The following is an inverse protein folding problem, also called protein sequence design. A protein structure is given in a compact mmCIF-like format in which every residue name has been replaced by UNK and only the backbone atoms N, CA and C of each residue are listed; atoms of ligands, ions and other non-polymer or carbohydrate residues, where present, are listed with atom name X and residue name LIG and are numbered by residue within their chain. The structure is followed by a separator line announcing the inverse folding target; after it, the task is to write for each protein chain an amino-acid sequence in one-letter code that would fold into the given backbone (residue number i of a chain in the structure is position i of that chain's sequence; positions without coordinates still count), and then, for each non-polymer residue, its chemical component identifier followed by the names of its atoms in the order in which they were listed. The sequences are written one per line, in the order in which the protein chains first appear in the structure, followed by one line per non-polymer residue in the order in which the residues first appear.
data_IF_534521810559
#
_entry.id   IF_534521810559
#
_cell.length_a   1.000
_cell.length_b   1.000
_cell.length_c   1.000
_cell.angle_alpha   90.00
_cell.angle_beta   90.00
_cell.angle_gamma   90.00
#
_symmetry.space_group_name_H-M   'P 1'
#
loop_
_entity.id
_entity.type
_entity.pdbx_description
1 polymer ?
#
# COMPACT_ATOMS: atom_id res chain seq x y z
N UNK A 1 -4.57 34.97 -2.76
CA UNK A 1 -4.31 33.57 -3.17
C UNK A 1 -5.82 32.72 -3.28
N UNK A 2 -6.37 32.47 -3.87
CA UNK A 2 -7.53 32.02 -3.93
C UNK A 2 -7.85 30.58 -3.30
N UNK A 3 -8.87 30.83 -2.50
CA UNK A 3 -9.32 29.81 -1.83
C UNK A 3 -9.73 28.48 -2.48
N UNK A 4 -8.84 27.22 -2.45
CA UNK A 4 -9.33 26.03 -3.05
C UNK A 4 -10.73 25.73 -2.90
N UNK A 5 -12.07 26.01 -3.92
CA UNK A 5 -13.20 25.41 -3.50
C UNK A 5 -13.06 24.37 -3.36
N UNK A 6 -14.07 23.52 -2.24
CA UNK A 6 -14.06 22.61 -1.17
C UNK A 6 -14.79 21.37 -2.15
N UNK A 7 -14.71 21.88 -3.29
CA UNK A 7 -15.40 20.59 -4.67
C UNK A 7 -14.75 20.52 -5.59
N UNK A 8 -12.84 20.62 -5.27
CA UNK A 8 -11.35 20.43 -5.94
C UNK A 8 -11.49 18.88 -5.37
N UNK A 9 -11.81 17.76 -6.17
CA UNK A 9 -11.12 16.45 -5.78
C UNK A 9 -9.30 16.97 -6.23
N UNK A 10 -8.73 16.52 -4.81
CA UNK A 10 -7.38 16.32 -5.09
C UNK A 10 -6.46 15.89 -5.67
N UNK A 11 -5.96 16.01 -6.67
CA UNK A 11 -5.62 15.21 -7.75
C UNK A 11 -4.33 14.74 -7.03
N UNK A 12 -3.34 15.06 -6.46
CA UNK A 12 -2.31 14.44 -5.61
C UNK A 12 -3.13 13.16 -5.22
N UNK A 13 -4.00 13.24 -4.66
CA UNK A 13 -4.44 12.00 -3.70
C UNK A 13 -4.85 10.83 -4.77
N UNK A 14 -5.28 11.14 -5.96
CA UNK A 14 -5.56 9.92 -6.60
C UNK A 14 -4.45 9.70 -7.50
N UNK A 15 -3.46 10.48 -7.86
CA UNK A 15 -1.91 10.17 -8.50
C UNK A 15 -1.35 9.60 -7.49
N UNK A 16 -1.32 9.57 -6.22
CA UNK A 16 -0.61 8.83 -5.22
C UNK A 16 -1.07 7.21 -5.33
N UNK A 17 -2.59 7.10 -5.20
CA UNK A 17 -3.07 5.87 -5.45
C UNK A 17 -2.66 5.10 -6.57
N UNK A 18 -2.40 6.10 -7.59
CA UNK A 18 -2.24 5.79 -9.08
C UNK A 18 -0.76 5.25 -9.24
N UNK A 19 0.15 5.65 -8.83
CA UNK A 19 1.48 5.42 -9.21
C UNK A 19 1.78 4.26 -8.34
N UNK A 20 1.12 3.65 -7.22
CA UNK A 20 1.42 2.90 -5.85
C UNK A 20 0.79 1.48 -6.93
N UNK A 21 -0.06 1.59 -7.68
CA UNK A 21 -0.64 0.55 -7.93
C UNK A 21 -0.15 0.49 -9.67
N UNK A 22 0.41 1.15 -10.26
CA UNK A 22 0.96 1.46 -11.50
C UNK A 22 2.52 0.71 -11.16
N UNK A 23 3.00 0.55 -10.10
CA UNK A 23 4.11 -0.13 -9.74
C UNK A 23 3.74 -1.35 -9.29
N UNK A 24 2.74 -1.49 -8.97
CA UNK A 24 2.67 -3.18 -8.18
C UNK A 24 2.32 -3.70 -9.44
N UNK A 25 1.88 -3.39 -10.48
CA UNK A 25 1.49 -3.87 -12.10
C UNK A 25 3.13 -4.23 -12.95
N UNK A 26 3.93 -3.57 -12.58
CA UNK A 26 5.28 -3.82 -12.74
C UNK A 26 6.06 -4.63 -12.07
N UNK A 27 5.35 -5.07 -10.87
CA UNK A 27 6.21 -6.03 -10.58
C UNK A 27 5.30 -7.29 -11.05
N UNK A 28 4.06 -7.08 -11.09
CA UNK A 28 3.27 -8.67 -11.76
C UNK A 28 3.60 -9.00 -12.73
N UNK A 29 4.07 -7.97 -13.96
CA UNK A 29 4.86 -8.18 -15.20
C UNK A 29 6.16 -8.78 -15.37
N UNK A 30 6.35 -9.38 -14.44
CA UNK A 30 8.21 -9.87 -14.21
C UNK A 30 8.50 -8.90 -14.62
N UNK A 31 8.50 -7.95 -14.80
CA UNK A 31 10.09 -6.81 -15.08
C UNK A 31 11.17 -6.27 -13.99
N UNK A 32 10.40 -6.81 -12.52
CA UNK A 32 11.59 -6.63 -11.25
C UNK A 32 12.60 -7.41 -10.98
N UNK A 33 11.88 -8.98 -11.46
CA UNK A 33 12.39 -10.28 -11.25
C UNK A 33 13.77 -10.03 -12.56
N UNK A 34 13.52 -10.32 -13.74
CA UNK A 34 14.47 -9.28 -14.62
C UNK A 34 15.33 -8.76 -14.51
N UNK A 35 15.23 -7.31 -14.06
CA UNK A 35 15.90 -6.17 -13.41
C UNK A 35 17.41 -7.14 -12.85
N UNK A 36 16.70 -7.57 -11.45
CA UNK A 36 17.51 -8.24 -10.73
C UNK A 36 18.48 -9.48 -11.07
N UNK A 37 18.02 -9.95 -12.30
CA UNK A 37 19.02 -10.58 -12.88
C UNK A 37 20.11 -10.25 -13.91
N UNK A 38 19.85 -9.05 -13.75
CA UNK A 38 20.56 -8.15 -14.75
C UNK A 38 22.42 -8.77 -15.05
N UNK A 39 23.29 -8.66 -15.33
CA UNK A 39 24.81 -8.15 -15.44
C UNK A 39 25.31 -6.65 -15.27
N UNK A 40 24.53 -6.23 -15.53
CA UNK A 40 24.68 -4.44 -15.41
C UNK A 40 24.48 -4.46 -13.83
N UNK A 41 25.58 -4.37 -13.15
CA UNK A 41 25.58 -3.70 -11.60
C UNK A 41 24.23 -2.91 -11.57
N UNK A 42 24.35 -1.54 -12.30
CA UNK A 42 23.41 -0.49 -12.18
C UNK A 42 21.92 -1.02 -12.08
N UNK A 43 22.03 -1.76 -13.04
CA UNK A 43 20.07 -2.22 -13.59
C UNK A 43 19.81 -3.16 -12.22
N UNK A 44 20.52 -4.10 -12.20
CA UNK A 44 21.24 -5.45 -10.86
C UNK A 44 20.36 -4.51 -9.63
N UNK A 45 21.03 -3.84 -9.21
CA UNK A 45 21.57 -2.66 -7.56
C UNK A 45 19.73 -2.35 -7.93
N UNK A 46 19.49 -1.93 -9.18
CA UNK A 46 17.75 -1.21 -9.20
C UNK A 46 16.85 -2.10 -8.81
N UNK A 47 17.10 -3.48 -9.83
CA UNK A 47 16.33 -4.75 -9.10
C UNK A 47 16.32 -5.16 -7.95
N UNK A 48 17.59 -4.86 -7.15
CA UNK A 48 17.40 -5.40 -5.87
C UNK A 48 16.19 -4.35 -5.24
N UNK A 49 16.03 -3.20 -5.22
CA UNK A 49 15.53 -2.05 -4.87
C UNK A 49 13.89 -2.43 -4.80
N UNK A 50 13.70 -2.73 -5.83
CA UNK A 50 12.73 -3.02 -6.38
C UNK A 50 11.97 -5.08 -6.02
N UNK A 51 12.78 -4.86 -4.84
CA UNK A 51 12.13 -6.60 -4.22
C UNK A 51 12.34 -6.08 -2.81
N UNK A 52 11.92 -6.83 -1.83
CA UNK A 52 11.31 -7.18 -0.71
C UNK A 52 13.09 -6.87 0.34
N UNK A 53 13.01 -6.10 1.53
CA UNK A 53 14.15 -6.45 2.03
C UNK A 53 14.20 -8.21 2.47
N UNK A 54 15.19 -8.86 3.10
CA UNK A 54 14.81 -10.56 3.69
C UNK A 54 14.46 -10.24 4.70
N UNK A 55 14.95 -9.09 5.40
CA UNK A 55 14.53 -9.49 6.79
C UNK A 55 14.24 -8.07 7.71
N UNK A 56 16.20 -7.60 7.76
CA UNK A 56 15.83 -6.16 8.41
C UNK A 56 16.80 -5.21 7.72
N UNK A 57 15.72 -4.07 7.78
CA UNK A 57 16.54 -2.55 6.36
C UNK A 57 14.66 -2.65 6.08
N UNK A 58 15.13 -1.61 4.77
CA UNK A 58 14.36 -0.82 4.29
C UNK A 58 14.26 -0.44 2.92
N UNK A 59 13.79 -1.75 1.87
CA UNK A 59 13.93 -1.30 -0.10
C UNK A 59 12.47 -0.52 0.00
N UNK A 60 12.74 0.27 -1.35
CA UNK A 60 11.70 0.53 -1.87
C UNK A 60 10.79 0.22 -1.70
N UNK A 61 10.77 -1.05 -2.17
CA UNK A 61 9.70 -2.35 -2.54
C UNK A 61 8.64 -2.06 -1.15
N UNK A 62 9.47 -2.14 -0.04
CA UNK A 62 8.94 -1.96 1.38
C UNK A 62 7.20 -1.08 1.55
N UNK A 63 7.88 0.23 1.10
CA UNK A 63 7.10 1.12 1.32
C UNK A 63 5.69 1.14 -0.03
N UNK A 64 5.48 -0.01 -0.51
CA UNK A 64 4.41 -0.22 -1.49
C UNK A 64 3.01 -0.39 -0.74
N UNK A 65 3.08 -0.96 -0.09
CA UNK A 65 2.13 -1.55 1.25
C UNK A 65 1.42 -0.92 2.52
N UNK A 66 2.23 -0.14 3.22
CA UNK A 66 1.98 1.01 3.79
C UNK A 66 1.61 2.74 2.83
N UNK A 67 2.42 2.67 1.67
CA UNK A 67 1.83 3.89 1.00
C UNK A 67 0.04 3.37 0.64
N UNK A 68 0.06 2.20 0.15
CA UNK A 68 -1.66 1.70 0.14
C UNK A 68 -2.42 1.80 1.22
N UNK A 69 -2.01 1.72 2.28
CA UNK A 69 -2.74 1.68 3.49
C UNK A 69 -3.09 3.43 3.68
N UNK A 70 -2.11 3.68 3.66
CA UNK A 70 -2.14 5.40 3.82
C UNK A 70 -3.21 5.66 3.02
N UNK A 71 -2.66 5.80 2.09
CA UNK A 71 -3.83 6.83 0.85
C UNK A 71 -4.69 6.21 0.82
N UNK A 72 -5.58 5.07 1.12
CA UNK A 72 -6.87 4.59 1.49
C UNK A 72 -7.41 5.63 3.02
N UNK A 73 -6.48 5.85 3.73
CA UNK A 73 -6.80 6.17 4.94
C UNK A 73 -7.00 7.75 4.58
N UNK A 74 -6.26 8.31 3.58
CA UNK A 74 -6.49 9.81 3.32
C UNK A 74 -7.78 10.14 2.81
N UNK A 75 -8.24 9.38 1.99
CA UNK A 75 -9.57 9.00 1.15
C UNK A 75 -10.48 9.21 1.94
N UNK A 76 -10.61 7.91 2.93
CA UNK A 76 -11.60 8.19 4.24
C UNK A 76 -12.60 9.40 4.16
N UNK A 77 -12.23 10.76 4.88
CA UNK A 77 -12.55 12.21 5.31
C UNK A 77 -13.07 12.25 4.25
N UNK A 78 -12.78 12.52 2.98
CA UNK A 78 -13.42 12.69 1.75
C UNK A 78 -14.43 11.69 0.96
N UNK A 79 -14.28 11.03 1.01
CA UNK A 79 -15.36 10.08 0.68
C UNK A 79 -16.36 10.11 1.71
N UNK A 80 -16.21 9.99 2.93
CA UNK A 80 -17.53 10.16 3.76
C UNK A 80 -18.53 11.92 3.72
N UNK A 81 -17.50 12.84 3.62
CA UNK A 81 -17.84 14.41 3.62
C UNK A 81 -19.05 14.39 2.07
N UNK A 82 -18.39 13.52 0.85
CA UNK A 82 -19.02 13.66 -0.54
C UNK A 82 -20.23 13.20 -0.36
N UNK A 83 -20.19 12.27 0.22
CA UNK A 83 -21.65 10.85 0.74
C UNK A 83 -22.89 11.49 1.61
N UNK A 84 -22.11 12.61 3.09
CA UNK A 84 -22.97 13.22 3.40
C UNK A 84 -23.95 15.01 2.55
N UNK A 85 -22.94 14.83 1.68
CA UNK A 85 -22.91 16.17 0.88
C UNK A 85 -24.26 15.85 0.13
N UNK A 86 -23.90 14.36 -0.36
CA UNK A 86 -25.20 14.08 -1.10
C UNK A 86 -26.24 13.27 -0.47
N UNK A 87 -26.72 13.62 0.78
CA UNK A 87 -27.65 13.82 1.10
C UNK A 87 -27.74 12.27 2.38
N UNK A 88 -26.80 11.49 2.19
CA UNK A 88 -26.60 10.13 2.48
C UNK A 88 -26.65 10.19 3.81
N UNK A 89 -27.39 9.12 4.88
CA UNK A 89 -27.40 9.19 6.07
C UNK A 89 -25.92 8.06 6.20
N UNK A 90 -25.56 8.96 7.79
CA UNK A 90 -24.56 8.10 8.74
C UNK A 90 -24.99 6.65 8.85
N UNK A 91 -25.74 5.96 8.83
CA UNK A 91 -26.51 4.47 8.79
C UNK A 91 -25.90 3.88 7.42
N UNK A 92 -26.55 4.12 6.46
CA UNK A 92 -26.12 4.66 4.92
C UNK A 92 -24.26 4.07 4.55
N UNK A 93 -23.80 4.71 5.20
CA UNK A 93 -22.58 5.28 4.92
C UNK A 93 -21.64 4.28 5.74
N UNK A 94 -21.63 3.67 6.83
CA UNK A 94 -21.32 2.80 7.89
C UNK A 94 -21.72 1.57 7.05
N UNK A 95 -22.80 0.86 7.09
CA UNK A 95 -23.01 0.02 6.41
C UNK A 95 -22.27 -0.53 5.16
N UNK A 96 -22.43 0.70 4.03
CA UNK A 96 -21.20 0.68 3.32
C UNK A 96 -19.91 0.44 3.40
N UNK A 97 -19.28 1.16 4.66
CA UNK A 97 -17.63 0.63 4.99
C UNK A 97 -17.78 -0.47 5.13
N UNK A 98 -18.54 -1.39 6.13
CA UNK A 98 -18.72 -2.70 6.52
C UNK A 98 -18.84 -3.55 5.90
N UNK A 99 -19.41 -3.60 4.56
CA UNK A 99 -19.89 -3.65 3.42
C UNK A 99 -18.31 -3.91 2.11
N UNK A 100 -17.59 -2.75 2.28
CA UNK A 100 -16.92 -2.33 1.79
C UNK A 100 -15.13 -3.60 2.46
N UNK A 101 -15.48 -3.29 3.72
CA UNK A 101 -14.54 -4.27 4.38
C UNK A 101 -14.84 -5.73 4.34
N UNK A 102 -15.95 -6.04 4.06
CA UNK A 102 -16.09 -7.70 4.51
C UNK A 102 -15.81 -8.34 2.71
N UNK A 103 -16.11 -7.35 1.46
CA UNK A 103 -15.73 -7.39 0.44
C UNK A 103 -13.89 -7.63 0.00
N UNK A 104 -13.50 -6.39 0.82
CA UNK A 104 -11.78 -6.63 0.89
C UNK A 104 -11.31 -8.18 1.54
N UNK A 105 -12.11 -8.18 2.42
CA UNK A 105 -12.06 -9.91 3.27
C UNK A 105 -12.01 -10.67 2.55
N UNK A 106 -13.30 -10.72 1.99
CA UNK A 106 -13.32 -11.83 0.90
C UNK A 106 -12.71 -12.13 -0.26
N UNK A 107 -12.48 -11.03 -0.85
CA UNK A 107 -11.52 -11.16 -1.97
C UNK A 107 -9.79 -11.39 -1.67
N UNK A 108 -9.51 -11.14 -0.42
CA UNK A 108 -8.61 -11.23 -0.14
C UNK A 108 -8.31 -12.32 0.34
N UNK A 109 -9.05 -13.34 1.07
CA UNK A 109 -9.14 -14.76 1.12
C UNK A 109 -9.65 -15.38 -0.49
N UNK A 110 -10.09 -15.07 -1.38
CA UNK A 110 -10.36 -15.34 -2.42
C UNK A 110 -8.91 -15.50 -3.48
N UNK A 111 -7.91 -14.17 -3.20
CA UNK A 111 -7.05 -14.37 -3.93
C UNK A 111 -5.87 -15.50 -2.86
N UNK A 112 -6.38 -16.03 -1.86
CA UNK A 112 -5.69 -17.22 -1.55
C UNK A 112 -5.77 -18.56 -2.17
N UNK A 113 -7.67 -18.58 -2.24
CA UNK A 113 -8.12 -19.75 -2.50
C UNK A 113 -7.47 -20.09 -3.84
N UNK A 114 -7.52 -19.14 -4.65
CA UNK A 114 -7.30 -19.34 -6.25
C UNK A 114 -5.74 -19.59 -6.40
N UNK A 115 -4.81 -19.08 -5.14
CA UNK A 115 -3.08 -20.13 -5.25
C UNK A 115 -2.73 -21.52 -4.92
N UNK A 116 -4.06 -21.23 -3.97
CA UNK A 116 -3.63 -22.90 -2.81
C UNK A 116 -4.75 -23.94 -3.92
N UNK A 117 -5.70 -23.29 -4.64
CA UNK A 117 -6.46 -24.52 -5.14
C UNK A 117 -7.75 -25.16 -4.11
N UNK A 118 -7.62 -24.88 -2.55
CA UNK A 118 -8.57 -25.16 -1.83
C UNK A 118 -9.05 -23.96 -1.25
N UNK A 119 -9.76 -23.97 -0.12
CA UNK A 119 -9.97 -23.14 1.27
C UNK A 119 -8.83 -22.83 2.26
N UNK A 120 -7.83 -21.41 2.31
CA UNK A 120 -7.20 -21.44 3.20
C UNK A 120 -7.20 -19.96 3.60
N UNK A 121 -7.58 -19.95 4.38
CA UNK A 121 -7.53 -18.61 5.42
C UNK A 121 -6.22 -17.80 6.00
N UNK A 122 -5.92 -17.08 5.17
CA UNK A 122 -4.90 -16.24 5.45
C UNK A 122 -5.14 -14.70 5.59
N UNK A 123 -4.29 -14.02 6.07
CA UNK A 123 -4.58 -12.53 6.47
C UNK A 123 -3.30 -11.75 6.19
N UNK A 124 -2.29 -12.07 5.45
CA UNK A 124 -0.80 -11.58 4.99
C UNK A 124 -1.22 -10.42 3.81
N UNK A 125 -1.84 -10.90 2.85
CA UNK A 125 -2.25 -9.76 2.13
C UNK A 125 -3.27 -8.26 2.10
N UNK A 126 -2.68 -7.30 1.53
CA UNK A 126 -2.69 -6.07 1.60
C UNK A 126 -4.55 -5.83 1.83
N UNK A 127 -5.15 -6.53 1.36
CA UNK A 127 -6.85 -6.73 0.96
C UNK A 127 -7.32 -6.82 2.28
N UNK A 128 -6.56 -8.13 2.92
CA UNK A 128 -7.31 -9.18 4.34
C UNK A 128 -6.55 -7.94 5.12
N UNK A 129 -5.33 -7.52 5.35
CA UNK A 129 -4.68 -6.53 5.82
C UNK A 129 -5.93 -5.41 5.93
N UNK A 130 -6.12 -4.67 5.03
CA UNK A 130 -6.74 -3.10 4.69
C UNK A 130 -8.34 -3.33 5.27
N UNK A 131 -8.84 -4.76 5.41
CA UNK A 131 -10.36 -4.49 5.55
C UNK A 131 -10.15 -4.54 7.13
N UNK A 132 -9.09 -4.82 8.01
CA UNK A 132 -9.47 -4.36 9.12
C UNK A 132 -8.73 -2.88 9.54
N UNK A 133 -7.97 -2.47 8.69
CA UNK A 133 -7.47 -1.31 8.74
C UNK A 133 -8.16 -0.12 8.97
N UNK A 134 -9.22 -0.58 7.68
CA UNK A 134 -10.00 0.52 7.04
C UNK A 134 -10.86 0.52 7.97
N UNK A 135 -11.60 -0.18 8.53
CA UNK A 135 -13.04 -0.75 9.53
C UNK A 135 -12.48 0.23 10.90
N UNK A 136 -11.33 0.09 11.39
CA UNK A 136 -10.62 0.84 12.98
C UNK A 136 -10.48 2.33 12.41
N UNK A 137 -9.74 2.83 11.07
CA UNK A 137 -9.86 3.79 11.02
C UNK A 137 -11.15 4.70 10.45
N UNK A 138 -12.10 4.16 9.88
CA UNK A 138 -13.40 4.54 9.40
C UNK A 138 -13.94 4.72 11.04
N UNK A 139 -14.33 4.14 11.93
CA UNK A 139 -15.24 4.08 12.88
C UNK A 139 -14.41 5.21 13.94
N UNK A 140 -13.24 5.23 14.34
CA UNK A 140 -12.55 6.86 14.56
C UNK A 140 -12.29 8.02 14.39
N UNK A 141 -12.80 8.13 12.63
CA UNK A 141 -12.55 9.05 12.20
C UNK A 141 -12.93 10.34 12.59
N UNK A 142 -14.14 10.25 13.14
CA UNK A 142 -15.03 11.52 13.56
C UNK A 142 -14.33 11.88 15.31
N UNK A 143 -13.58 10.96 15.74
CA UNK A 143 -12.36 11.58 17.00
C UNK A 143 -11.75 12.60 16.86
N UNK A 144 -11.75 13.40 17.64
CA UNK A 144 -10.27 14.20 18.09
C UNK A 144 -9.07 13.81 17.34
N UNK A 145 -8.15 14.55 17.23
CA UNK A 145 -6.39 14.47 17.04
C UNK A 145 -5.64 13.77 17.52
N UNK A 146 -5.63 13.98 18.89
CA UNK A 146 -5.38 13.84 20.14
C UNK A 146 -5.89 12.43 19.87
N UNK A 147 -7.03 11.89 20.47
CA UNK A 147 -7.68 10.31 20.10
C UNK A 147 -7.14 9.29 19.37
N UNK A 148 -7.07 9.83 17.94
CA UNK A 148 -6.51 9.49 16.88
C UNK A 148 -5.18 8.65 16.94
N UNK A 149 -4.18 9.75 17.25
CA UNK A 149 -2.72 9.53 17.37
C UNK A 149 -2.57 8.89 18.56
N UNK A 150 -3.21 9.03 19.98
CA UNK A 150 -3.18 8.36 21.48
C UNK A 150 -3.31 6.81 21.02
N UNK A 151 -4.44 6.27 19.93
CA UNK A 151 -4.78 5.49 19.49
C UNK A 151 -4.19 4.70 18.88
N UNK A 152 -3.10 5.25 17.44
CA UNK A 152 -2.19 4.91 16.97
C UNK A 152 -0.62 4.66 17.80
N UNK A 153 -0.51 5.15 18.42
CA UNK A 153 0.50 4.97 19.43
C UNK A 153 0.61 4.29 20.17
N UNK A 154 -0.43 3.85 21.09
CA UNK A 154 -1.03 2.64 21.92
C UNK A 154 -0.87 1.17 21.38
N UNK A 155 -1.92 1.81 19.88
CA UNK A 155 -1.67 0.32 19.11
C UNK A 155 0.26 -0.42 19.13
N UNK A 156 0.83 0.34 18.41
CA UNK A 156 1.47 0.16 17.64
C UNK A 156 2.95 0.26 19.60
N UNK A 157 2.59 0.45 20.70
CA UNK A 157 3.55 0.31 21.60
C UNK A 157 3.09 -1.09 22.22
N UNK A 158 1.86 -1.69 22.12
CA UNK A 158 1.29 -2.65 22.82
C UNK A 158 1.83 -4.09 22.08
N UNK A 159 1.84 -3.64 20.11
CA UNK A 159 2.08 -4.94 19.35
C UNK A 159 3.81 -4.62 20.02
N UNK A 160 4.76 -3.69 19.49
CA UNK A 160 5.92 -3.89 19.84
C UNK A 160 6.48 -4.66 21.30
N UNK A 161 5.59 -4.35 22.51
CA UNK A 161 5.94 -5.21 23.90
C UNK A 161 4.86 -6.75 23.74
N UNK A 162 3.95 -6.73 22.90
CA UNK A 162 3.58 -8.21 22.90
C UNK A 162 4.54 -9.29 21.84
N UNK A 163 4.88 -8.36 21.09
CA UNK A 163 6.24 -9.39 20.44
C UNK A 163 7.90 -9.74 21.15
N UNK A 164 8.15 -8.53 22.24
CA UNK A 164 8.88 -8.65 23.02
C UNK A 164 9.22 -9.69 24.25
N UNK A 165 8.00 -9.64 24.87
CA UNK A 165 7.43 -10.59 26.24
C UNK A 165 6.69 -11.54 26.23
N UNK A 166 6.71 -12.10 24.46
CA UNK A 166 5.35 -13.16 24.32
C UNK A 166 6.51 -14.39 25.14
N UNK A 167 5.32 -15.62 25.77
CA UNK A 167 5.89 -16.22 26.56
C UNK A 167 6.03 -17.99 26.10
N UNK A 168 6.09 -17.98 24.92
CA UNK A 168 5.64 -19.02 24.33
C UNK A 168 7.26 -19.50 23.49
N UNK A 169 8.14 -20.69 24.44
CA UNK A 169 9.27 -21.11 23.78
C UNK A 169 9.54 -21.73 22.68
N UNK A 170 10.49 -20.99 21.59
CA UNK A 170 10.75 -21.11 20.46
C UNK A 170 10.06 -19.81 19.64
N UNK A 171 8.81 -19.38 20.08
CA UNK A 171 8.42 -18.44 19.30
C UNK A 171 9.05 -16.78 20.35
N UNK A 172 9.72 -16.89 21.62
CA UNK A 172 9.94 -16.01 22.26
C UNK A 172 11.14 -14.92 21.91
N UNK A 173 11.49 -14.80 20.60
CA UNK A 173 12.85 -14.34 20.04
C UNK A 173 12.32 -13.16 18.63
N UNK A 174 11.59 -11.93 19.74
CA UNK A 174 10.54 -11.16 19.07
C UNK A 174 11.48 -10.85 17.67
N UNK A 175 12.33 -10.44 17.15
CA UNK A 175 12.75 -10.04 15.90
C UNK A 175 13.67 -11.33 15.10
N UNK A 176 13.48 -12.76 15.46
CA UNK A 176 14.27 -13.81 14.31
C UNK A 176 13.27 -13.96 14.20
N UNK A 177 13.29 -14.36 12.37
CA UNK A 177 12.27 -15.31 12.10
C UNK A 177 11.73 -16.39 11.88
N UNK A 178 10.22 -16.76 11.93
CA UNK A 178 9.77 -18.02 12.04
C UNK A 178 9.97 -18.37 14.10
N UNK A 179 10.84 -17.30 14.57
CA UNK A 179 10.46 -17.81 16.33
C UNK A 179 9.90 -16.15 17.10
N UNK A 180 9.06 -15.54 15.94
CA UNK A 180 8.40 -14.66 17.13
C UNK A 180 6.89 -14.89 17.32
N UNK A 181 5.93 -14.14 17.91
CA UNK A 181 4.85 -13.45 17.95
C UNK A 181 4.00 -14.03 16.74
N UNK A 182 4.61 -13.28 15.62
CA UNK A 182 4.00 -13.25 14.52
C UNK A 182 3.86 -14.88 13.82
N UNK A 183 4.72 -15.17 13.97
CA UNK A 183 5.23 -16.85 13.19
C UNK A 183 4.04 -17.95 14.32
N UNK A 184 4.03 -17.68 15.62
CA UNK A 184 3.31 -18.15 16.35
C UNK A 184 1.97 -18.32 15.81
N UNK A 185 1.50 -16.75 15.53
CA UNK A 185 -0.08 -16.56 15.27
C UNK A 185 -0.41 -17.14 13.94
N UNK A 186 0.57 -17.03 12.97
CA UNK A 186 0.22 -17.80 11.76
C UNK A 186 0.19 -19.00 11.71
N UNK A 187 1.14 -19.64 12.53
CA UNK A 187 0.58 -21.06 12.24
C UNK A 187 -0.48 -21.53 13.31
N UNK A 188 -0.38 -21.32 14.15
CA UNK A 188 -1.94 -21.36 15.39
C UNK A 188 -3.09 -21.35 13.88
N UNK A 189 -3.49 -19.78 13.45
CA UNK A 189 -4.40 -19.22 12.63
C UNK A 189 -4.42 -20.42 11.30
N UNK A 190 -3.17 -20.76 10.81
CA UNK A 190 -3.49 -21.90 9.61
C UNK A 190 -3.37 -23.13 9.75
N UNK A 191 -3.51 -23.43 11.16
CA UNK A 191 -3.26 -25.37 11.32
C UNK A 191 -1.76 -25.71 10.37
N UNK A 192 -1.06 -25.46 10.66
CA UNK A 192 0.28 -25.76 9.75
C UNK A 192 1.78 -25.29 10.74
N UNK A 193 2.72 -26.06 10.61
CA UNK A 193 4.06 -26.02 11.08
C UNK A 193 5.13 -24.83 11.33
N UNK A 194 4.73 -24.54 10.05
CA UNK A 194 5.41 -23.21 9.46
C UNK A 194 4.65 -22.63 8.25
N UNK A 195 4.42 -22.12 8.82
CA UNK A 195 3.39 -20.53 7.47
C UNK A 195 4.28 -19.47 7.41
N UNK A 196 3.24 -19.24 6.55
CA UNK A 196 4.14 -17.70 5.79
C UNK A 196 5.07 -16.52 6.59
N UNK A 197 6.32 -16.38 6.34
CA UNK A 197 7.36 -15.37 7.26
C UNK A 197 6.63 -13.74 7.31
N UNK A 198 5.84 -13.67 6.36
CA UNK A 198 4.52 -12.19 6.45
C UNK A 198 3.53 -12.87 8.17
N UNK A 199 3.85 -11.45 8.63
CA UNK A 199 2.84 -11.99 9.80
C UNK A 199 1.24 -11.54 9.71
N UNK A 200 0.50 -11.87 9.87
CA UNK A 200 -1.02 -11.81 10.17
C UNK A 200 -1.73 -10.64 11.02
N UNK A 201 -0.72 -10.64 11.85
CA UNK A 201 -0.39 -8.95 12.79
C UNK A 201 -0.37 -8.13 12.54
N UNK A 202 0.16 -7.84 11.19
CA UNK A 202 0.78 -6.96 10.61
C UNK A 202 -0.38 -5.80 10.57
N UNK A 203 -1.99 -6.33 10.70
CA UNK A 203 -2.96 -5.32 10.30
C UNK A 203 -2.97 -4.37 11.93
N UNK A 204 -2.42 -5.13 13.11
CA UNK A 204 -2.48 -4.38 14.10
C UNK A 204 -1.57 -3.08 14.24
N UNK A 205 -0.26 -3.12 13.83
CA UNK A 205 0.71 -2.31 13.24
C UNK A 205 0.10 -1.15 11.81
N UNK A 206 -0.24 -1.88 11.31
CA UNK A 206 -0.36 -1.01 10.10
C UNK A 206 -1.97 -0.13 10.02
N UNK A 207 -2.95 -0.82 11.28
CA UNK A 207 -3.40 0.64 11.53
C UNK A 207 -2.78 2.09 11.71
N UNK A 208 -2.10 2.31 11.81
CA UNK A 208 -1.76 3.72 12.46
C UNK A 208 -1.12 3.83 10.63
N UNK A 209 -0.68 3.56 9.91
CA UNK A 209 -0.76 4.39 8.55
C UNK A 209 -2.07 4.61 8.01
N UNK A 210 -3.01 4.08 8.29
CA UNK A 210 -4.61 4.14 7.82
C UNK A 210 -5.38 5.00 8.81
N UNK A 211 -4.68 5.53 10.32
CA UNK A 211 -5.51 5.99 10.61
C UNK A 211 -4.46 7.69 10.80
N UNK A 212 -3.11 7.45 10.41
CA UNK A 212 -2.30 8.58 9.71
C UNK A 212 -2.83 8.95 8.60
N UNK A 213 -3.27 8.16 7.68
CA UNK A 213 -4.10 8.88 6.44
C UNK A 213 -5.26 9.56 6.34
N UNK A 214 -5.83 9.52 7.78
CA UNK A 214 -6.95 9.79 8.32
C UNK A 214 -6.73 11.32 8.66
N UNK A 215 -5.69 11.52 9.18
CA UNK A 215 -5.63 12.69 10.02
C UNK A 215 -5.16 14.18 8.92
N UNK A 216 -3.86 13.14 8.21
CA UNK A 216 -3.37 14.15 7.00
C UNK A 216 -4.77 14.18 5.80
N UNK A 217 -5.52 13.00 5.51
CA UNK A 217 -6.81 14.03 4.80
C UNK A 217 -7.33 14.90 5.44
N UNK A 218 -7.61 14.61 6.85
CA UNK A 218 -8.40 15.65 7.47
C UNK A 218 -7.33 17.30 7.08
N UNK A 219 -6.43 17.40 7.34
CA UNK A 219 -5.59 18.48 7.40
C UNK A 219 -6.03 19.09 5.68
N UNK A 220 -5.43 18.00 5.09
CA UNK A 220 -6.02 18.60 3.80
C UNK A 220 -7.27 19.18 2.75
N UNK A 221 -8.08 18.93 3.32
CA UNK A 221 -9.39 19.19 3.86
C UNK A 221 -9.39 20.84 4.82
N UNK A 222 -8.73 20.91 5.84
CA UNK A 222 -8.57 22.12 6.03
C UNK A 222 -8.72 23.89 5.48
N UNK A 223 -9.75 24.70 5.77
CA UNK A 223 -9.35 25.95 4.90
C UNK A 223 -8.22 26.94 5.42
N UNK A 224 -7.04 26.34 5.32
CA UNK A 224 -6.34 26.60 5.94
C UNK A 224 -4.87 26.79 4.17
N UNK A 225 -3.94 27.87 4.45
CA UNK A 225 -3.01 27.68 3.19
C UNK A 225 -2.60 26.99 3.04
N UNK A 226 -1.70 26.77 1.94
CA UNK A 226 -1.65 25.88 1.38
C UNK A 226 0.40 24.87 1.61
N UNK A 227 0.78 26.58 1.79
CA UNK A 227 2.41 26.19 2.45
C UNK A 227 2.43 26.07 3.95
N UNK A 228 0.99 26.32 4.73
CA UNK A 228 0.89 25.60 6.66
C UNK A 228 0.44 24.45 6.43
N UNK A 229 -0.17 23.91 5.13
CA UNK A 229 -0.33 22.11 5.30
C UNK A 229 0.85 21.51 4.80
N UNK A 230 1.33 21.94 4.11
CA UNK A 230 2.24 20.92 3.62
C UNK A 230 3.47 21.43 4.31
N UNK A 231 4.30 22.82 5.13
CA UNK A 231 5.07 22.80 6.14
C UNK A 231 4.35 21.59 7.63
N UNK A 232 2.96 21.47 7.57
CA UNK A 232 2.36 20.52 9.09
C UNK A 232 2.66 18.92 8.21
N UNK A 233 2.79 18.57 6.88
CA UNK A 233 3.04 17.24 6.28
C UNK A 233 4.48 17.18 6.33
N UNK A 234 5.44 18.46 6.05
CA UNK A 234 6.90 17.54 5.84
C UNK A 234 7.20 17.49 7.51
N UNK A 235 6.53 18.12 8.30
CA UNK A 235 7.88 18.12 9.85
C UNK A 235 6.89 16.91 10.19
N UNK A 236 5.76 16.65 10.10
CA UNK A 236 5.22 15.06 10.61
C UNK A 236 5.97 14.42 10.13
N UNK A 237 6.33 14.02 8.66
CA UNK A 237 6.95 13.03 7.82
C UNK A 237 8.32 13.05 8.06
N UNK A 238 8.68 14.09 8.47
CA UNK A 238 10.69 14.12 8.69
C UNK A 238 10.48 13.61 10.35
N UNK A 239 9.48 13.70 11.20
CA UNK A 239 9.88 13.19 12.79
C UNK A 239 9.36 11.91 12.67
N UNK A 240 8.33 11.32 11.83
CA UNK A 240 8.09 10.18 12.27
C UNK A 240 9.29 8.89 11.53
N UNK A 241 9.98 10.04 10.03
CA UNK A 241 10.92 9.62 9.59
C UNK A 241 12.63 8.57 10.11
N UNK A 242 12.76 10.15 11.24
CA UNK A 242 13.68 10.30 11.95
C UNK A 242 13.37 9.05 13.09
N UNK A 243 12.79 9.11 13.81
CA UNK A 243 11.50 8.73 14.59
C UNK A 243 11.68 7.43 14.89
N UNK A 244 11.31 6.64 13.42
CA UNK A 244 11.30 5.42 13.05
C UNK A 244 12.76 5.19 12.45
N UNK A 245 13.67 5.76 12.30
CA UNK A 245 15.62 5.16 11.70
C UNK A 245 16.20 5.21 12.95
N UNK A 246 15.42 6.03 13.99
CA UNK A 246 16.76 6.14 15.27
C UNK A 246 16.19 4.59 16.10
N UNK A 247 15.02 4.76 16.22
CA UNK A 247 14.82 3.21 16.82
C UNK A 247 15.83 1.76 16.28
N UNK A 248 16.06 2.23 15.47
CA UNK A 248 17.02 0.60 14.22
C UNK A 248 18.10 1.20 14.74
N UNK A 249 18.64 2.84 14.46
CA UNK A 249 19.92 2.95 15.17
C UNK A 249 20.27 2.94 16.56
N UNK A 250 19.59 2.73 17.38
CA UNK A 250 19.69 2.30 18.66
C UNK A 250 19.55 1.05 19.47
N UNK A 251 18.84 0.35 18.43
CA UNK A 251 19.01 -1.31 18.85
C UNK A 251 17.46 -1.07 19.55
N UNK A 252 16.64 -0.58 19.10
CA UNK A 252 15.17 -0.40 20.39
C UNK A 252 14.28 -1.39 19.35
N UNK A 253 14.15 -1.23 18.39
CA UNK A 253 13.16 -1.64 17.65
C UNK A 253 13.86 -2.22 16.32
N UNK A 254 14.31 -2.90 15.81
CA UNK A 254 14.80 -3.16 14.35
C UNK A 254 13.66 -2.71 13.35
N UNK A 255 13.78 -2.15 11.78
CA UNK A 255 12.75 -1.79 10.83
C UNK A 255 13.12 -3.52 10.38
N UNK A 256 11.23 -3.94 10.42
CA UNK A 256 11.44 -5.02 10.25
C UNK A 256 10.16 -5.16 9.30
N UNK A 257 10.01 -5.18 8.02
CA UNK A 257 8.77 -5.34 7.37
C UNK A 257 7.53 -6.09 7.36
N UNK A 258 8.36 -7.64 7.54
CA UNK A 258 7.53 -8.72 7.35
C UNK A 258 6.69 -8.95 8.37
N UNK A 259 7.24 -8.16 9.92
CA UNK A 259 5.96 -8.04 10.62
C UNK A 259 5.75 -7.23 11.29
N UNK A 260 6.21 -6.12 10.79
CA UNK A 260 5.68 -4.91 10.42
C UNK A 260 5.80 -3.75 11.85
N UNK A 261 7.08 -3.95 12.47
CA UNK A 261 7.75 -3.51 13.25
C UNK A 261 7.11 -1.95 13.81
N UNK A 262 7.37 -1.69 15.03
CA UNK A 262 7.02 0.35 15.03
C UNK A 262 8.03 1.22 14.43
N UNK A 263 9.54 0.49 14.88
CA UNK A 263 10.43 1.39 13.66
C UNK A 263 9.96 1.39 12.47
N UNK A 264 9.70 0.45 11.92
CA UNK A 264 9.45 0.12 10.36
C UNK A 264 7.92 0.85 10.01
N UNK A 265 7.21 0.95 10.92
CA UNK A 265 5.54 1.95 10.31
C UNK A 265 5.89 3.51 10.50
N UNK A 266 6.70 3.62 11.74
CA UNK A 266 7.16 5.01 11.60
C UNK A 266 8.14 5.67 10.54
N UNK A 267 9.04 4.45 9.87
CA UNK A 267 10.18 5.03 9.04
C UNK A 267 8.94 5.11 7.39
N UNK A 268 8.44 4.04 7.29
CA UNK A 268 7.44 4.15 6.43
C UNK A 268 6.46 4.96 5.99
N UNK A 269 5.33 5.53 7.09
CA UNK A 269 5.10 6.26 7.52
C UNK A 269 4.89 7.68 6.93
N UNK A 270 6.76 8.12 7.57
CA UNK A 270 7.00 9.34 7.28
C UNK A 270 7.40 9.38 5.68
N UNK A 271 8.16 8.28 5.37
CA UNK A 271 7.72 8.40 3.79
C UNK A 271 6.62 8.72 3.11
N UNK A 272 5.72 8.07 3.85
CA UNK A 272 4.11 8.24 2.45
C UNK A 272 3.67 9.36 3.07
N UNK A 273 3.73 10.33 4.15
CA UNK A 273 3.48 11.56 4.23
C UNK A 273 3.94 12.69 3.26
N UNK A 274 5.51 12.45 3.41
CA UNK A 274 6.71 13.17 2.52
C UNK A 274 5.96 12.89 1.00
N UNK A 275 6.06 11.60 0.66
CA UNK A 275 5.59 11.43 -0.75
C UNK A 275 3.93 12.26 -0.94
N UNK A 276 3.20 12.34 -0.06
CA UNK A 276 1.82 12.71 -0.29
C UNK A 276 2.09 14.58 -0.19
N UNK A 277 2.77 15.30 0.70
CA UNK A 277 3.44 16.34 0.66
C UNK A 277 3.94 16.93 -0.54
N UNK A 278 4.59 15.99 -0.92
CA UNK A 278 5.44 16.09 -2.40
C UNK A 278 4.66 16.35 -3.36
N UNK A 279 3.52 15.39 -3.63
CA UNK A 279 2.63 14.56 -5.13
C UNK A 279 1.55 16.44 -4.06
N UNK A 280 1.11 16.57 -3.31
CA UNK A 280 0.23 17.48 -3.65
C UNK A 280 0.95 19.46 -3.53
N UNK A 281 2.28 19.60 -3.21
CA UNK A 281 2.96 20.62 -3.82
C UNK A 281 2.84 20.41 -5.45
N UNK A 282 3.37 19.53 -5.47
CA UNK A 282 3.67 19.62 -7.19
C UNK A 282 2.01 19.71 -8.36
N UNK A 283 1.23 18.93 -7.97
CA UNK A 283 0.25 19.19 -8.59
C UNK A 283 -0.91 19.96 -8.27
N UNK A 284 -0.96 20.31 -6.81
CA UNK A 284 -2.14 20.90 -6.36
C UNK A 284 -2.12 21.78 -6.00
N UNK A 285 -0.28 22.40 -6.00
CA UNK A 285 -0.19 23.80 -5.49
C UNK A 285 0.43 24.37 -6.99
N UNK A 286 1.53 23.66 -7.64
CA UNK A 286 2.40 24.13 -8.62
C UNK A 286 1.60 23.86 -9.70
N UNK A 287 0.51 23.36 -9.77
CA UNK A 287 -0.21 22.48 -11.08
C UNK A 287 0.86 21.87 -12.73
N UNK A 288 2.45 21.86 -12.49
CA UNK A 288 3.33 21.54 -12.91
C UNK A 288 3.47 20.36 -13.81
N UNK A 289 2.47 19.26 -13.01
CA UNK A 289 2.45 17.74 -13.45
C UNK A 289 1.51 17.54 -13.46
N UNK A 290 0.21 17.86 -13.64
CA UNK A 290 -1.07 17.56 -14.05
C UNK A 290 -1.72 16.57 -14.96
N UNK A 291 -0.60 17.15 -16.31
CA UNK A 291 -1.01 16.31 -17.51
C UNK A 291 -0.37 14.57 -17.34
N UNK A 292 0.98 14.58 -16.44
CA UNK A 292 1.38 13.65 -16.31
C UNK A 292 0.96 12.28 -15.46
N UNK A 293 0.12 13.52 -14.23
CA UNK A 293 -0.18 12.68 -13.40
C UNK A 293 -2.01 11.83 -13.73
N UNK A 294 -2.42 12.21 -14.72
CA UNK A 294 -3.71 11.77 -15.65
C UNK A 294 -3.04 10.11 -16.18
N UNK A 295 -2.04 10.27 -16.64
CA UNK A 295 -1.48 8.41 -17.23
C UNK A 295 -1.37 7.79 -15.65
N UNK A 296 -0.75 7.78 -14.16
CA UNK A 296 -1.22 6.99 -13.22
C UNK A 296 -2.46 7.24 -12.32
N UNK A 297 -3.00 8.34 -12.44
CA UNK A 297 -4.56 8.43 -12.06
C UNK A 297 -5.89 7.64 -13.04
N UNK A 298 -5.53 7.49 -14.18
CA UNK A 298 -6.02 5.92 -15.33
C UNK A 298 -5.95 4.52 -14.42
N UNK A 299 -4.43 4.17 -13.90
CA UNK A 299 -4.74 3.00 -13.21
C UNK A 299 -5.06 3.22 -11.70
N UNK A 300 -5.24 4.40 -10.82
CA UNK A 300 -5.77 3.95 -9.95
C UNK A 300 -7.08 4.39 -9.53
N UNK A 301 -7.58 4.86 -10.43
CA UNK A 301 -9.37 4.89 -10.95
C UNK A 301 -10.31 3.31 -10.89
N UNK A 302 -9.09 2.28 -11.32
CA UNK A 302 -9.71 0.85 -11.53
C UNK A 302 -8.86 -0.36 -10.46
N UNK A 303 -8.19 0.43 -9.46
CA UNK A 303 -6.71 -0.24 -8.61
C UNK A 303 -7.35 -1.55 -8.15
N UNK A 304 -8.30 -1.72 -8.17
CA UNK A 304 -9.62 -3.26 -7.05
C UNK A 304 -8.99 -3.98 -8.21
N UNK A 305 -9.68 -3.45 -9.49
CA UNK A 305 -10.07 -4.37 -10.33
C UNK A 305 -8.85 -4.94 -10.84
N UNK A 306 -7.42 -3.76 -11.22
CA UNK A 306 -6.53 -4.49 -12.01
C UNK A 306 -5.53 -5.13 -11.16
N UNK A 307 -5.48 -4.69 -9.67
CA UNK A 307 -5.05 -5.74 -8.39
C UNK A 307 -5.44 -6.91 -8.50
N UNK A 308 -6.90 -7.32 -8.48
CA UNK A 308 -7.30 -8.77 -8.50
C UNK A 308 -7.23 -9.18 -9.82
N UNK A 309 -7.24 -8.62 -10.99
CA UNK A 309 -6.68 -9.59 -12.00
C UNK A 309 -5.28 -9.71 -12.50
N UNK A 310 -3.95 -9.16 -11.71
CA UNK A 310 -3.44 -9.72 -12.27
C UNK A 310 -2.46 -10.77 -10.54
N UNK A 311 -3.36 -10.65 -9.55
CA UNK A 311 -2.95 -11.64 -8.78
C UNK A 311 -3.75 -13.07 -9.31
N UNK A 312 -4.93 -12.85 -9.74
CA UNK A 312 -5.31 -14.18 -10.36
C UNK A 312 -4.54 -14.98 -11.68
N UNK A 313 -3.93 -14.40 -12.14
CA UNK A 313 -2.75 -15.07 -13.69
C UNK A 313 -3.37 -14.14 -14.55
N UNK A 314 -3.57 -12.83 -14.93
CA UNK A 314 -3.72 -11.77 -15.43
C UNK A 314 -2.67 -11.06 -16.03
N UNK A 315 -1.58 -11.30 -15.75
CA UNK A 315 -0.43 -10.56 -16.20
C UNK A 315 -0.13 -12.20 -17.04
N UNK A 316 -0.03 -12.70 -16.29
CA UNK A 316 0.22 -14.11 -16.83
C UNK A 316 -0.10 -14.84 -18.10
N UNK A 317 -1.52 -14.57 -18.18
CA UNK A 317 -2.64 -14.78 -19.62
C UNK A 317 -1.80 -13.41 -20.20
N UNK A 318 -1.95 -12.24 -20.58
CA UNK A 318 -1.18 -11.38 -21.36
C UNK A 318 0.55 -11.74 -21.80
N UNK A 319 1.34 -12.44 -20.59
CA UNK A 319 2.52 -12.69 -21.29
C UNK A 319 2.51 -13.73 -22.18
N UNK A 320 1.15 -14.92 -22.02
CA UNK A 320 1.23 -15.36 -23.00
C UNK A 320 0.87 -15.19 -24.05
N UNK A 321 0.26 -14.16 -24.12
CA UNK A 321 -0.33 -13.73 -25.59
C UNK A 321 0.96 -12.84 -26.38
N UNK A 322 1.58 -11.99 -25.17
CA UNK A 322 2.51 -11.16 -26.07
C UNK A 322 3.87 -11.88 -26.41
N UNK A 323 4.47 -13.01 -25.75
CA UNK A 323 6.11 -13.19 -25.68
C UNK A 323 5.92 -13.67 -26.80
N UNK A 324 4.98 -14.40 -27.76
CA UNK A 324 5.17 -15.07 -29.32
C UNK A 324 5.97 -14.10 -30.12
N UNK A 325 4.86 -12.68 -30.36
CA UNK A 325 5.23 -11.49 -30.87
C UNK A 325 6.51 -10.81 -30.84
N UNK A 326 6.73 -10.98 -29.40
CA UNK A 326 8.29 -9.88 -28.86
C UNK A 326 9.21 -10.54 -29.33
N UNK A 327 9.03 -12.05 -29.06
CA UNK A 327 10.53 -13.05 -29.30
C UNK A 327 10.17 -12.52 -31.20
N UNK A 328 9.26 -12.64 -32.05
CA UNK A 328 9.16 -12.81 -33.27
C UNK A 328 10.31 -11.61 -33.95
N UNK A 329 9.50 -10.29 -33.19
CA UNK A 329 9.48 -8.96 -33.65
C UNK A 329 11.02 -8.63 -33.63
N UNK A 330 11.64 -8.71 -32.11
CA UNK A 330 12.78 -8.98 -31.04
C UNK A 330 14.04 -10.09 -30.94
N UNK A 331 13.75 -11.29 -31.58
CA UNK A 331 14.94 -12.11 -31.38
C UNK A 331 16.05 -11.99 -31.52
N UNK A 332 16.30 -10.73 -32.05
CA UNK A 332 18.04 -10.36 -32.53
C UNK A 332 18.66 -9.95 -31.53
N UNK A 333 17.48 -9.34 -30.79
CA UNK A 333 17.77 -8.51 -29.45
C UNK A 333 18.85 -9.49 -27.93
N UNK A 334 19.06 -10.39 -28.31
CA UNK A 334 19.26 -11.32 -27.54
C UNK A 334 17.61 -11.72 -26.69
N UNK A 335 17.97 -12.99 -25.56
CA UNK A 335 16.78 -13.55 -24.92
C UNK A 335 16.38 -12.51 -23.48
N UNK A 336 17.35 -11.94 -22.63
CA UNK A 336 17.29 -11.21 -21.91
C UNK A 336 16.91 -9.96 -22.15
N UNK A 337 16.98 -9.56 -23.18
CA UNK A 337 16.19 -8.07 -23.96
C UNK A 337 14.85 -8.36 -24.69
N UNK A 338 14.57 -9.61 -25.07
CA UNK A 338 13.64 -10.10 -25.10
C UNK A 338 12.16 -10.59 -23.51
N UNK A 339 12.77 -10.97 -23.20
CA UNK A 339 11.95 -10.29 -21.71
C UNK A 339 11.54 -9.62 -20.91
N UNK A 340 12.68 -8.57 -20.81
CA UNK A 340 12.24 -6.67 -20.37
C UNK A 340 11.06 -6.64 -21.17
N UNK A 341 11.61 -6.85 -23.00
CA UNK A 341 10.07 -5.97 -23.40
C UNK A 341 8.99 -6.62 -23.82
N UNK A 342 8.67 -8.04 -23.34
CA UNK A 342 7.82 -8.48 -22.99
C UNK A 342 7.22 -8.15 -21.55
N UNK A 343 7.73 -8.07 -20.43
CA UNK A 343 7.32 -7.56 -19.53
C UNK A 343 6.88 -5.97 -19.71
N UNK A 344 7.26 -5.26 -20.56
CA UNK A 344 7.11 -3.81 -20.59
C UNK A 344 5.91 -3.72 -21.27
N UNK A 345 5.85 -4.91 -22.61
CA UNK A 345 4.58 -4.93 -23.04
C UNK A 345 3.20 -5.44 -22.18
N UNK A 346 3.55 -6.10 -20.97
CA UNK A 346 2.19 -7.05 -20.27
C UNK A 346 2.03 -5.56 -19.17
N UNK A 347 2.99 -4.82 -18.77
CA UNK A 347 2.71 -3.57 -17.83
C UNK A 347 2.10 -2.76 -19.11
N UNK A 348 2.17 -2.47 -20.27
CA UNK A 348 1.62 -1.31 -20.83
C UNK A 348 0.29 -1.86 -21.29
N UNK A 349 0.19 -3.18 -21.58
CA UNK A 349 -1.34 -3.97 -21.75
C UNK A 349 -1.85 -3.75 -20.36
N UNK A 350 -1.69 -3.96 -19.20
CA UNK A 350 -3.10 -4.11 -18.03
C UNK A 350 -2.55 -2.40 -17.84
N UNK A 351 -1.98 -1.56 -18.26
CA UNK A 351 -2.25 0.34 -18.48
C UNK A 351 -3.56 0.51 -19.10
N UNK A 352 -3.24 -0.41 -20.37
CA UNK A 352 -3.75 -0.31 -21.58
C UNK A 352 -5.65 -0.51 -21.61
N UNK A 353 -5.67 -1.79 -20.03
CA UNK A 353 -6.72 -2.29 -19.86
C UNK A 353 -7.35 -1.03 -18.89
N UNK A 354 -6.35 -0.74 -18.28
CA UNK A 354 -7.33 0.48 -17.31
C UNK A 354 -7.83 1.64 -17.65
N UNK A 355 -6.89 2.41 -18.96
CA UNK A 355 -7.55 3.12 -19.94
C UNK A 355 -8.94 2.74 -20.63
N UNK A 356 -9.10 1.84 -21.05
CA UNK A 356 -10.22 1.19 -21.42
C UNK A 356 -11.32 1.14 -20.78
N UNK A 357 -11.14 0.66 -19.59
CA UNK A 357 -12.11 0.70 -18.40
C UNK A 357 -12.63 2.42 -18.04
N UNK A 358 -11.75 2.83 -18.15
CA UNK A 358 -11.66 4.53 -17.76
C UNK A 358 -12.48 5.31 -18.82
N UNK A 359 -12.03 5.04 -20.26
CA UNK A 359 -12.85 5.70 -21.44
C UNK A 359 -14.29 5.48 -21.03
N UNK A 360 -14.36 4.31 -20.62
CA UNK A 360 -15.68 3.01 -20.77
C UNK A 360 -16.12 4.04 -19.46
N UNK A 361 -16.45 4.42 -18.76
CA UNK A 361 -16.67 5.07 -17.20
C UNK A 361 -16.57 3.82 -16.30
N UNK A 362 -16.30 2.51 -16.60
CA UNK A 362 -16.08 1.46 -15.60
C UNK A 362 -15.46 1.29 -14.84
N UNK A 363 -15.97 1.60 -13.51
CA UNK A 363 -15.29 1.97 -11.93
C UNK A 363 -15.73 0.49 -11.28
N UNK A 364 -14.69 -0.25 -10.98
CA UNK A 364 -14.71 -1.52 -9.84
C UNK A 364 -14.95 -0.60 -8.38
N UNK A 365 -15.76 -0.27 -7.70
CA UNK A 365 -15.58 0.19 -6.48
C UNK A 365 -16.47 -0.15 -5.27
N UNK A 366 -15.68 -0.78 -3.80
CA UNK A 366 -16.47 -1.66 -2.99
C UNK A 366 -17.17 -0.46 -1.99
#
# INVERSE_FOLDING_TARGET
MQSIPINQRIQSVDFFRGITMFLLAGEASGLYEHLRESDWVLIKGLGQRLDHHEWHGLYFWDLIQPFFMFIVGVSIPFAVANRQKAGESIKTITQHAFKRAGLLLFFGWGLYFVNAGHLVFRFQNVLAQLSVTYIVAFLIRDKSFKFQLGLSLILLLLIDLAYRYFPVEGFNHPWVPFENLGAWFNNTIEGVEKASIWSSLNAVSTTAHTIWGVLCGKLLMQEKPAQEKIQSLVLAGVFCMLFGYSLDLLDITPIIKKIATSSFVFASGGWAILVLSFSYWLIDVQHQFTKGAKFFIIVGSNSLFIYLFFNIGGAELLQHILEPFVKLLFAWSGEYSAKILTSCSVWLAMWGICYWLYQKKLFFKF
#
